data_IF_831484875115
#
_entry.id   IF_831484875115
#
_cell.length_a   1.000
_cell.length_b   1.000
_cell.length_c   1.000
_cell.angle_alpha   90.00
_cell.angle_beta   90.00
_cell.angle_gamma   90.00
#
_symmetry.space_group_name_H-M   'P 1'
#
loop_
_entity.id
_entity.type
_entity.pdbx_description
1 polymer ?
#
# COMPACT_ATOMS: atom_id res chain seq x y z
N UNK A 1 15.35 8.37 -2.96
CA UNK A 1 14.30 7.66 -1.81
C UNK A 1 13.06 7.68 -2.47
N UNK A 2 12.54 5.91 -1.47
CA UNK A 2 11.85 4.91 -1.89
C UNK A 2 10.50 5.96 -1.38
N UNK A 3 9.34 5.72 -2.43
CA UNK A 3 7.97 5.93 -2.06
C UNK A 3 6.95 5.22 -2.05
N UNK A 4 5.94 5.16 -0.88
CA UNK A 4 4.90 4.00 -0.52
C UNK A 4 3.60 4.30 -1.18
N UNK A 5 2.78 3.43 -1.99
CA UNK A 5 1.76 3.88 -1.60
C UNK A 5 0.84 2.38 -1.19
N UNK A 6 -0.36 2.76 -0.74
CA UNK A 6 -1.66 1.46 -0.23
C UNK A 6 -2.46 1.29 -1.04
N UNK A 7 -2.47 0.07 -1.75
CA UNK A 7 -3.27 -0.66 -2.69
C UNK A 7 -3.77 -1.70 -2.30
N UNK A 8 -5.14 -2.43 -3.00
CA UNK A 8 -5.54 -3.69 -2.83
C UNK A 8 -4.87 -4.57 -4.29
N UNK A 9 -4.31 -5.34 -3.85
CA UNK A 9 -3.65 -6.24 -5.21
C UNK A 9 -5.14 -7.08 -5.47
N UNK A 10 -5.47 -7.77 -6.49
CA UNK A 10 -6.02 -8.63 -7.14
C UNK A 10 -5.01 -9.29 -8.31
N UNK A 11 -5.17 -10.59 -8.88
CA UNK A 11 -4.25 -11.33 -9.56
C UNK A 11 -3.67 -10.25 -10.92
N UNK A 12 -4.84 -9.44 -11.15
CA UNK A 12 -4.20 -9.05 -12.72
C UNK A 12 -4.88 -7.58 -12.31
N UNK A 13 -5.28 -6.97 -11.18
CA UNK A 13 -5.55 -5.37 -10.91
C UNK A 13 -4.82 -5.12 -9.64
N UNK A 14 -4.15 -3.82 -9.76
CA UNK A 14 -3.92 -3.12 -8.53
C UNK A 14 -4.86 -1.77 -8.27
N UNK A 15 -5.44 -1.75 -7.00
CA UNK A 15 -6.19 -0.53 -7.21
C UNK A 15 -5.58 0.32 -6.05
N UNK A 16 -5.18 1.20 -6.04
CA UNK A 16 -5.03 2.09 -5.16
C UNK A 16 -5.95 3.14 -4.15
N UNK A 17 -5.62 2.91 -3.04
CA UNK A 17 -6.18 3.03 -1.13
C UNK A 17 -6.13 4.21 -1.08
N UNK A 18 -6.75 4.58 -0.35
CA UNK A 18 -6.37 6.23 0.78
C UNK A 18 -6.55 7.10 -0.25
N UNK A 19 -7.20 7.36 -1.47
CA UNK A 19 -7.06 8.27 -2.12
C UNK A 19 -5.79 8.83 -2.88
N UNK A 20 -5.22 7.34 -2.83
CA UNK A 20 -3.80 7.31 -4.06
C UNK A 20 -3.18 8.12 -3.33
N UNK A 21 -3.20 8.41 -2.52
CA UNK A 21 -1.67 9.27 -1.19
C UNK A 21 -0.63 8.31 -1.18
N UNK A 22 0.55 8.61 -1.45
CA UNK A 22 1.89 8.53 -1.59
C UNK A 22 2.54 8.68 -0.43
N UNK A 23 3.08 8.00 0.57
CA UNK A 23 4.16 8.09 1.54
C UNK A 23 5.49 8.28 1.15
N UNK A 24 6.28 9.03 1.91
CA UNK A 24 7.58 8.93 2.11
C UNK A 24 8.26 7.98 2.66
N UNK A 25 7.31 7.62 3.88
CA UNK A 25 8.09 6.74 5.04
C UNK A 25 7.30 5.34 5.09
N UNK A 26 7.70 3.94 5.18
CA UNK A 26 7.04 3.02 4.94
C UNK A 26 6.02 2.55 6.19
N UNK A 27 6.13 3.45 7.38
CA UNK A 27 5.72 3.10 8.97
C UNK A 27 4.36 3.66 8.60
N UNK A 28 4.64 5.02 8.31
CA UNK A 28 3.20 5.87 7.73
C UNK A 28 2.38 5.12 6.61
N UNK A 29 2.84 4.86 5.38
CA UNK A 29 2.17 3.82 4.67
C UNK A 29 1.47 2.51 5.34
N UNK A 30 2.52 2.71 5.95
CA UNK A 30 1.93 0.60 7.12
C UNK A 30 0.20 1.12 7.87
N UNK A 31 0.80 2.19 8.61
CA UNK A 31 -0.63 2.73 9.72
C UNK A 31 -1.77 2.76 8.67
N UNK A 32 -1.73 3.51 7.90
CA UNK A 32 -2.71 3.54 6.77
C UNK A 32 -3.31 2.73 6.15
N UNK A 33 -2.38 1.26 5.95
CA UNK A 33 -2.72 0.10 5.49
C UNK A 33 -3.79 -0.47 6.47
N UNK A 34 -2.78 -0.88 7.79
CA UNK A 34 -3.79 -0.99 8.84
C UNK A 34 -4.97 -0.42 9.62
N UNK A 35 -4.96 0.90 9.42
CA UNK A 35 -6.57 1.49 9.55
C UNK A 35 -7.60 0.77 8.27
N UNK A 36 -6.94 1.14 7.09
CA UNK A 36 -8.23 0.49 6.00
C UNK A 36 -8.66 -0.93 6.22
N UNK A 37 -7.14 -1.96 6.58
CA UNK A 37 -7.76 -3.54 6.77
C UNK A 37 -8.28 -3.76 7.79
N UNK A 38 -8.15 -2.54 9.17
CA UNK A 38 -9.82 -2.94 10.46
C UNK A 38 -10.82 -2.45 9.35
N UNK A 39 -10.99 -1.30 8.55
CA UNK A 39 -12.65 -1.05 8.50
C UNK A 39 -13.35 -1.44 6.94
N UNK A 40 -12.73 -2.27 6.42
CA UNK A 40 -12.68 -2.91 4.53
C UNK A 40 -12.34 -4.40 4.62
N UNK A 41 -13.53 -4.59 4.18
CA UNK A 41 -12.94 -6.15 4.10
C UNK A 41 -12.27 -6.67 2.91
N UNK A 42 -11.58 -5.79 1.98
CA UNK A 42 -10.50 -6.12 0.99
C UNK A 42 -9.32 -5.80 1.60
N UNK A 43 -8.66 -6.30 1.31
CA UNK A 43 -7.15 -6.46 2.08
C UNK A 43 -6.13 -5.18 1.21
N UNK A 44 -5.59 -4.25 1.68
CA UNK A 44 -4.84 -3.63 1.39
C UNK A 44 -3.17 -4.20 1.66
N UNK A 45 -1.93 -3.59 0.57
CA UNK A 45 -1.23 -4.36 0.92
C UNK A 45 -0.18 -2.52 0.56
N UNK A 46 1.07 -2.55 1.76
CA UNK A 46 1.98 -1.29 1.21
C UNK A 46 2.89 -2.27 0.49
N UNK A 47 2.72 -0.96 -0.64
CA UNK A 47 3.66 -1.46 -2.43
C UNK A 47 4.68 -0.07 -2.30
N UNK A 48 5.96 -0.55 -2.86
CA UNK A 48 6.79 0.41 -3.37
C UNK A 48 6.21 1.08 -4.69
N UNK A 49 5.93 2.29 -4.61
CA UNK A 49 4.66 3.21 -5.87
C UNK A 49 5.81 3.18 -7.21
N UNK A 50 7.23 3.12 -7.20
CA UNK A 50 8.13 2.96 -8.43
C UNK A 50 7.68 1.83 -9.21
N UNK A 51 7.25 0.68 -8.72
CA UNK A 51 6.96 -0.33 -9.36
C UNK A 51 5.83 -1.08 -9.02
N UNK A 52 4.64 -0.97 -8.24
CA UNK A 52 4.15 -1.42 -7.05
C UNK A 52 4.60 -2.51 -6.77
N UNK A 53 5.75 -2.97 -6.07
CA UNK A 53 6.39 -3.75 -5.59
C UNK A 53 6.00 -4.27 -4.28
N UNK A 54 5.77 -5.72 -3.86
CA UNK A 54 6.18 -6.14 -1.77
C UNK A 54 8.10 -5.27 -1.99
N UNK A 55 8.46 -4.40 -0.98
CA UNK A 55 9.71 -4.75 -0.77
C UNK A 55 9.81 -6.04 -0.07
N UNK A 56 11.03 -6.48 -0.58
CA UNK A 56 11.17 -7.87 0.24
C UNK A 56 11.51 -7.61 0.96
N UNK A 57 11.09 -8.27 2.39
CA UNK A 57 11.90 -8.11 3.71
C UNK A 57 13.00 -8.81 3.67
N UNK A 58 14.37 -7.14 4.50
CA UNK A 58 15.12 -7.84 5.27
C UNK A 58 14.24 -8.32 6.63
#
# INVERSE_FOLDING_TARGET
MKVYIVAITDSTYMFPVCDGKLFKMKSAAQKACDRYNGTHPNKAKVLVADNWHLEDGE
#
